data_IF_087456232209
#
_entry.id   IF_087456232209
#
_cell.length_a   1.000
_cell.length_b   1.000
_cell.length_c   1.000
_cell.angle_alpha   90.00
_cell.angle_beta   90.00
_cell.angle_gamma   90.00
#
_symmetry.space_group_name_H-M   'P 1'
#
loop_
_entity.id
_entity.type
_entity.pdbx_description
1 polymer ?
#
# COMPACT_ATOMS: atom_id res chain seq x y z
N UNK A 1 8.66 49.35 28.88
CA UNK A 1 8.21 49.34 27.60
C UNK A 1 7.59 48.16 27.50
N UNK A 2 6.03 48.05 27.53
CA UNK A 2 5.22 48.60 26.56
C UNK A 2 5.93 47.68 25.41
N UNK A 3 5.28 46.79 25.13
CA UNK A 3 4.35 45.85 24.63
C UNK A 3 3.80 44.46 25.02
N UNK A 4 2.89 44.46 26.13
CA UNK A 4 1.99 43.76 26.26
C UNK A 4 0.54 44.99 25.40
N UNK A 5 -0.03 44.51 24.77
CA UNK A 5 -1.17 44.70 24.40
C UNK A 5 -1.98 44.50 22.73
N UNK A 6 -2.74 43.86 22.27
CA UNK A 6 -3.91 43.78 21.33
C UNK A 6 -3.75 42.80 20.82
N UNK A 7 -4.97 41.62 20.19
CA UNK A 7 -6.34 41.72 20.35
C UNK A 7 -6.53 40.52 19.41
N UNK A 8 -7.03 39.34 20.42
CA UNK A 8 -8.45 39.28 20.18
C UNK A 8 -9.53 40.07 19.26
N UNK A 9 -9.06 39.43 18.03
CA UNK A 9 -9.75 39.30 17.12
C UNK A 9 -9.92 37.59 16.42
N UNK A 10 -10.82 37.07 15.84
CA UNK A 10 -12.04 36.71 15.69
C UNK A 10 -12.39 35.30 16.07
N UNK A 11 -13.30 35.25 17.13
CA UNK A 11 -13.88 34.29 17.31
C UNK A 11 -15.21 34.35 16.39
N UNK A 12 -16.11 33.39 16.02
CA UNK A 12 -17.30 33.24 15.08
C UNK A 12 -17.07 33.79 13.63
N UNK A 13 -16.59 32.77 12.75
CA UNK A 13 -17.08 31.99 11.21
C UNK A 13 -17.31 30.99 11.70
N UNK A 14 -18.96 30.79 11.74
CA UNK A 14 -19.71 30.37 11.00
C UNK A 14 -19.33 28.29 10.32
N UNK A 15 -20.42 27.98 11.47
CA UNK A 15 -21.08 27.10 10.63
C UNK A 15 -22.03 27.52 9.85
N UNK A 16 -21.90 26.84 8.21
CA UNK A 16 -22.33 27.26 7.21
C UNK A 16 -21.94 26.34 6.03
N UNK A 17 -21.79 25.22 5.81
CA UNK A 17 -22.07 24.72 4.76
C UNK A 17 -22.47 22.97 4.95
N UNK A 18 -23.46 22.73 5.46
CA UNK A 18 -24.18 21.44 5.56
C UNK A 18 -25.69 21.99 5.12
N UNK A 19 -25.46 22.61 3.98
CA UNK A 19 -26.93 22.71 2.83
C UNK A 19 -26.16 23.21 1.50
N UNK A 20 -25.81 22.60 0.65
CA UNK A 20 -25.73 22.61 -0.77
C UNK A 20 -25.46 21.29 -1.55
N UNK A 21 -27.18 20.64 -1.15
CA UNK A 21 -27.56 20.10 -2.60
C UNK A 21 -27.28 20.83 -3.84
N UNK A 22 -26.48 20.65 -4.33
CA UNK A 22 -26.89 20.89 -6.23
C UNK A 22 -25.89 20.34 -7.10
N UNK A 23 -26.02 19.32 -7.51
CA UNK A 23 -25.29 19.05 -9.24
C UNK A 23 -23.72 18.94 -9.14
N UNK A 24 -23.38 17.58 -9.22
CA UNK A 24 -22.70 16.84 -10.19
C UNK A 24 -23.73 15.44 -10.50
N UNK A 25 -23.54 15.57 -12.50
CA UNK A 25 -24.56 14.29 -12.75
C UNK A 25 -24.21 13.30 -12.23
N UNK A 26 -25.49 12.41 -12.40
CA UNK A 26 -25.13 11.11 -12.46
C UNK A 26 -24.75 10.70 -14.17
N UNK A 27 -24.22 9.94 -14.50
CA UNK A 27 -24.03 9.28 -15.83
C UNK A 27 -24.98 8.00 -15.79
N UNK A 28 -26.62 8.47 -16.05
CA UNK A 28 -26.89 7.38 -16.00
C UNK A 28 -26.95 6.86 -17.69
N UNK A 29 -26.61 6.07 -18.08
CA UNK A 29 -26.81 5.17 -19.47
C UNK A 29 -26.07 3.67 -19.42
N UNK A 30 -26.53 2.67 -19.58
CA UNK A 30 -27.47 2.03 -19.74
C UNK A 30 -27.68 0.74 -19.11
N UNK A 31 -28.90 0.84 -18.15
CA UNK A 31 -28.98 -1.20 -17.96
C UNK A 31 -29.66 -1.40 -19.06
N UNK A 32 -29.20 -1.50 -19.89
CA UNK A 32 -30.27 -2.47 -21.22
C UNK A 32 -30.73 -3.98 -20.42
N UNK A 33 -31.40 -3.89 -20.54
CA UNK A 33 -32.40 -5.89 -20.39
C UNK A 33 -32.31 -5.90 -21.59
N UNK A 34 -31.66 -7.01 -21.02
CA UNK A 34 -31.18 -8.52 -22.37
C UNK A 34 -31.78 -9.49 -21.56
N UNK A 35 -33.11 -9.75 -21.39
CA UNK A 35 -33.58 -10.84 -21.91
C UNK A 35 -33.02 -12.40 -21.34
N UNK A 36 -33.77 -12.89 -20.92
CA UNK A 36 -33.50 -14.18 -20.55
C UNK A 36 -33.74 -14.48 -22.10
N UNK A 37 -32.38 -15.52 -22.00
CA UNK A 37 -32.10 -16.31 -22.80
C UNK A 37 -31.66 -17.89 -22.48
N UNK A 38 -32.94 -18.30 -22.01
CA UNK A 38 -32.95 -19.49 -21.20
C UNK A 38 -33.68 -20.31 -21.68
N UNK A 39 -34.30 -20.35 -22.73
CA UNK A 39 -35.30 -21.36 -23.38
C UNK A 39 -34.21 -21.39 -24.78
N UNK A 40 -34.27 -22.75 -25.05
CA UNK A 40 -33.66 -23.16 -26.35
C UNK A 40 -31.78 -23.78 -26.46
N UNK A 41 -31.20 -23.65 -25.35
CA UNK A 41 -30.01 -24.77 -25.27
C UNK A 41 -30.66 -26.31 -25.08
N UNK A 42 -31.28 -27.24 -25.91
CA UNK A 42 -31.89 -28.36 -25.76
C UNK A 42 -31.71 -29.03 -27.60
N UNK A 43 -31.24 -28.30 -28.32
CA UNK A 43 -31.12 -29.37 -29.40
C UNK A 43 -29.81 -28.80 -30.54
N UNK A 44 -29.10 -29.78 -30.59
CA UNK A 44 -28.17 -30.16 -31.46
C UNK A 44 -26.55 -29.91 -30.29
N UNK A 45 -26.38 -30.84 -29.72
CA UNK A 45 -24.81 -31.65 -29.16
C UNK A 45 -23.76 -31.90 -30.48
N UNK A 46 -23.10 -30.96 -31.45
CA UNK A 46 -22.37 -31.61 -32.07
C UNK A 46 -21.35 -31.80 -31.61
N UNK A 47 -20.35 -33.17 -31.60
CA UNK A 47 -19.37 -33.46 -31.32
C UNK A 47 -17.77 -33.09 -31.87
N UNK A 48 -17.60 -31.65 -31.03
CA UNK A 48 -16.18 -30.79 -31.67
C UNK A 48 -15.80 -31.30 -30.21
N UNK A 49 -14.61 -31.83 -30.34
CA UNK A 49 -13.67 -31.97 -29.07
C UNK A 49 -13.31 -30.43 -28.58
N UNK A 50 -13.49 -29.98 -27.09
CA UNK A 50 -12.75 -29.12 -26.86
C UNK A 50 -11.64 -29.68 -26.83
N UNK A 51 -10.67 -29.30 -27.82
CA UNK A 51 -9.01 -29.20 -27.80
C UNK A 51 -9.14 -28.34 -25.89
N UNK A 52 -8.26 -28.42 -25.74
CA UNK A 52 -7.50 -27.94 -23.96
C UNK A 52 -6.31 -26.85 -24.58
N UNK A 53 -6.88 -26.13 -25.63
CA UNK A 53 -6.23 -25.35 -25.97
C UNK A 53 -5.81 -24.34 -24.54
N UNK A 54 -4.52 -24.37 -24.29
CA UNK A 54 -3.66 -23.76 -23.62
C UNK A 54 -4.27 -22.12 -23.67
N UNK A 55 -4.82 -21.73 -22.14
CA UNK A 55 -4.72 -20.29 -21.94
C UNK A 55 -3.42 -20.32 -21.82
N UNK A 56 -2.21 -19.78 -22.42
CA UNK A 56 -0.97 -19.52 -22.47
C UNK A 56 -1.03 -18.29 -21.85
N UNK A 57 -1.37 -17.87 -20.34
CA UNK A 57 -0.57 -16.80 -20.19
C UNK A 57 0.41 -15.93 -21.23
N UNK A 58 0.16 -15.01 -21.63
CA UNK A 58 0.29 -14.21 -22.71
C UNK A 58 1.12 -12.99 -21.55
N UNK A 59 2.11 -13.47 -20.93
CA UNK A 59 2.73 -12.26 -20.30
C UNK A 59 3.15 -11.61 -20.70
N UNK A 60 2.43 -9.73 -20.86
CA UNK A 60 2.74 -8.95 -22.08
C UNK A 60 4.12 -8.82 -22.07
N UNK A 61 4.96 -8.24 -22.57
CA UNK A 61 6.50 -7.95 -22.49
C UNK A 61 6.28 -6.56 -21.62
N UNK A 62 5.55 -5.94 -21.54
CA UNK A 62 5.31 -4.60 -20.62
C UNK A 62 5.38 -5.23 -19.64
N UNK A 63 4.52 -6.37 -18.71
CA UNK A 63 4.56 -6.68 -17.04
C UNK A 63 6.08 -6.92 -16.61
N UNK A 64 6.51 -8.06 -17.94
CA UNK A 64 8.11 -8.21 -17.48
C UNK A 64 9.49 -7.32 -17.70
N UNK A 65 9.00 -6.37 -17.84
CA UNK A 65 9.87 -5.32 -18.07
C UNK A 65 9.87 -4.76 -16.65
N UNK A 66 8.92 -4.84 -16.02
CA UNK A 66 8.65 -4.09 -14.63
C UNK A 66 9.58 -4.59 -13.43
N UNK A 67 9.30 -5.79 -13.40
CA UNK A 67 9.83 -6.81 -12.51
C UNK A 67 11.31 -6.75 -12.61
N UNK A 68 11.80 -6.57 -14.04
CA UNK A 68 13.22 -5.93 -13.87
C UNK A 68 14.34 -5.33 -13.15
N UNK A 69 15.71 -6.00 -12.29
CA UNK A 69 15.99 -5.55 -11.30
C UNK A 69 16.67 -3.97 -11.44
N UNK A 70 17.10 -3.63 -13.02
CA UNK A 70 17.31 -2.05 -12.89
C UNK A 70 16.14 -1.24 -12.96
N UNK A 71 14.73 -1.44 -12.58
CA UNK A 71 13.76 -0.62 -11.79
C UNK A 71 12.97 -1.40 -10.65
N UNK A 72 13.72 -2.02 -9.88
CA UNK A 72 13.28 -2.90 -9.15
C UNK A 72 13.05 -2.00 -7.28
N UNK A 73 12.34 -1.28 -6.91
CA UNK A 73 11.78 -0.34 -6.06
C UNK A 73 11.93 -0.93 -4.82
N UNK A 74 11.84 0.07 -3.82
CA UNK A 74 12.42 -0.75 -2.13
C UNK A 74 11.25 -1.72 -1.84
N UNK A 75 11.49 -2.75 -1.55
CA UNK A 75 11.18 -3.86 -0.92
C UNK A 75 10.64 -3.95 0.78
N UNK A 76 9.10 -4.50 1.18
CA UNK A 76 8.41 -4.00 2.17
C UNK A 76 8.74 -4.42 3.14
N UNK A 77 10.05 -5.30 3.36
CA UNK A 77 10.95 -5.94 4.68
C UNK A 77 11.62 -4.59 4.99
N UNK A 78 12.37 -4.38 3.72
CA UNK A 78 13.44 -2.63 4.35
C UNK A 78 12.34 -1.90 4.35
N UNK A 79 11.37 -1.35 4.29
CA UNK A 79 10.27 -0.04 4.47
C UNK A 79 10.00 -0.65 5.94
N UNK A 80 9.79 -1.85 6.53
CA UNK A 80 9.42 -2.51 8.21
C UNK A 80 10.75 -1.82 8.62
N UNK A 81 11.87 -1.78 8.11
CA UNK A 81 13.29 -2.03 9.39
C UNK A 81 13.40 -0.71 9.39
N UNK A 82 12.95 0.43 8.16
CA UNK A 82 12.94 2.00 8.43
C UNK A 82 11.90 2.77 8.95
N UNK A 83 10.85 1.80 9.08
CA UNK A 83 10.14 2.39 10.16
C UNK A 83 10.06 1.89 11.43
N UNK A 84 10.63 0.59 11.87
CA UNK A 84 11.41 0.48 13.17
C UNK A 84 12.75 1.49 13.99
N UNK A 85 13.55 1.39 13.05
CA UNK A 85 14.69 2.16 13.41
C UNK A 85 14.72 4.09 12.35
N UNK A 86 15.15 4.61 13.45
CA UNK A 86 15.14 6.01 12.43
C UNK A 86 16.63 6.56 11.96
N UNK A 87 17.50 5.33 12.19
CA UNK A 87 19.05 5.32 11.64
C UNK A 87 18.77 4.60 10.50
N UNK A 88 18.32 3.95 9.81
CA UNK A 88 18.05 2.87 8.83
C UNK A 88 17.36 3.81 7.62
N UNK A 89 16.39 4.58 8.47
CA UNK A 89 15.82 5.41 7.50
C UNK A 89 16.54 7.07 6.67
N UNK A 90 17.65 7.64 7.97
CA UNK A 90 18.74 8.04 7.41
C UNK A 90 19.31 7.82 6.78
N UNK A 91 20.07 6.82 6.74
CA UNK A 91 20.91 5.96 6.09
C UNK A 91 20.47 5.90 4.42
N UNK A 92 19.30 5.79 4.34
CA UNK A 92 18.61 5.98 3.45
C UNK A 92 18.35 6.81 2.71
N UNK A 93 18.37 8.25 3.46
CA UNK A 93 18.33 9.20 2.39
C UNK A 93 18.96 9.96 2.26
N UNK A 94 20.44 9.46 3.20
CA UNK A 94 21.29 10.29 2.86
C UNK A 94 22.26 9.49 1.67
N UNK A 95 22.35 7.88 1.26
CA UNK A 95 22.33 7.64 -0.10
C UNK A 95 21.99 8.73 -1.20
N UNK A 96 21.04 9.45 -1.28
CA UNK A 96 20.54 9.73 -2.46
C UNK A 96 21.13 11.31 -2.44
N UNK A 97 21.71 12.09 -3.34
CA UNK A 97 21.71 13.40 -3.69
C UNK A 97 20.59 14.07 -3.68
N UNK A 98 20.56 15.36 -2.55
CA UNK A 98 19.30 15.68 -2.91
C UNK A 98 18.49 16.69 -4.21
N UNK A 99 19.80 16.60 -5.14
CA UNK A 99 19.61 17.50 -6.38
C UNK A 99 18.80 16.59 -7.34
N UNK A 100 18.92 15.17 -7.52
CA UNK A 100 18.67 14.24 -8.11
C UNK A 100 17.29 14.47 -8.05
N UNK A 101 16.78 14.20 -6.41
CA UNK A 101 15.27 13.95 -6.24
C UNK A 101 13.95 14.91 -6.52
N UNK A 102 12.87 14.52 -6.88
CA UNK A 102 11.88 15.51 -6.83
C UNK A 102 11.55 16.21 -5.24
N UNK A 103 11.81 18.02 -5.46
CA UNK A 103 11.27 18.88 -4.67
C UNK A 103 12.73 18.29 -3.62
N UNK A 104 13.28 18.24 -4.20
CA UNK A 104 15.28 18.65 -2.71
C UNK A 104 15.16 17.64 -2.43
N UNK A 105 14.13 16.44 -2.39
CA UNK A 105 14.05 15.09 -1.32
C UNK A 105 13.46 15.78 0.20
N UNK A 106 12.69 16.79 0.21
CA UNK A 106 11.89 17.50 0.86
C UNK A 106 10.43 16.63 1.30
N UNK A 107 9.75 15.97 0.37
CA UNK A 107 8.60 15.17 0.20
C UNK A 107 8.97 14.07 0.27
N UNK A 108 9.11 13.36 1.36
CA UNK A 108 9.27 11.53 0.99
C UNK A 108 8.33 10.97 1.91
N UNK A 109 7.42 9.46 1.28
CA UNK A 109 6.22 8.74 2.28
C UNK A 109 7.34 7.65 2.55
N UNK A 110 7.33 6.95 3.58
CA UNK A 110 8.30 6.21 4.18
C UNK A 110 7.45 5.04 4.05
N UNK A 111 6.75 4.67 4.09
CA UNK A 111 6.04 3.55 3.41
C UNK A 111 5.79 3.35 2.13
N UNK A 112 5.87 4.01 1.24
CA UNK A 112 5.85 3.51 -0.25
C UNK A 112 7.01 4.16 -0.77
N UNK A 113 8.09 4.51 -0.06
CA UNK A 113 9.52 4.65 -0.22
C UNK A 113 9.29 5.87 -1.52
N UNK A 114 8.23 6.70 -1.54
CA UNK A 114 8.13 7.72 -2.80
C UNK A 114 8.64 9.13 -2.72
N UNK A 115 9.13 10.03 -3.33
CA UNK A 115 9.57 11.06 -3.50
C UNK A 115 8.83 12.01 -4.40
N UNK A 116 8.32 13.54 -3.84
CA UNK A 116 7.44 14.02 -4.33
C UNK A 116 7.97 15.31 -4.36
N UNK A 117 7.10 15.98 -5.46
CA UNK A 117 7.46 18.03 -5.61
C UNK A 117 7.14 18.09 -4.52
N UNK A 118 5.97 18.10 -4.40
CA UNK A 118 5.27 19.60 -3.30
C UNK A 118 4.38 18.65 -1.72
N UNK A 119 3.83 19.40 -1.10
CA UNK A 119 2.97 18.60 0.10
C UNK A 119 1.92 18.56 -0.42
N UNK A 120 1.13 18.91 -1.05
CA UNK A 120 0.28 18.91 -1.41
C UNK A 120 -0.24 17.46 -2.11
N UNK A 121 1.17 17.46 -2.86
CA UNK A 121 1.29 16.14 -3.44
C UNK A 121 1.43 14.97 -2.67
N UNK A 122 2.68 14.99 -1.55
CA UNK A 122 2.37 14.29 -0.39
C UNK A 122 0.91 13.71 0.10
N UNK A 123 0.04 14.57 0.50
CA UNK A 123 -1.34 15.06 1.29
C UNK A 123 -2.16 14.33 -0.11
N UNK A 124 -2.19 14.31 -0.74
CA UNK A 124 -3.18 13.58 -1.92
C UNK A 124 -2.70 12.27 -1.81
N UNK A 125 -1.48 12.46 -2.21
CA UNK A 125 -1.19 10.39 -2.22
C UNK A 125 -1.22 9.56 -0.64
N UNK A 126 -1.15 10.24 0.39
CA UNK A 126 -1.63 9.56 1.62
C UNK A 126 -3.31 9.10 1.37
N UNK A 127 -3.81 10.09 0.73
CA UNK A 127 -5.37 9.58 1.14
C UNK A 127 -6.16 8.67 -0.14
N UNK A 128 -5.09 8.84 -0.93
CA UNK A 128 -4.78 7.46 -1.84
C UNK A 128 -5.13 6.24 -1.80
N UNK A 129 -6.23 5.05 -2.91
CA UNK A 129 -5.79 3.95 -2.75
C UNK A 129 -4.64 3.13 -2.21
N UNK A 130 -3.43 3.26 -3.53
CA UNK A 130 -2.39 2.71 -3.58
C UNK A 130 -1.47 2.82 -2.34
N UNK A 131 -1.80 3.81 -1.29
CA UNK A 131 -1.15 4.19 0.10
C UNK A 131 -2.07 3.66 0.51
N UNK A 132 -3.16 3.53 1.38
CA UNK A 132 -4.06 2.63 1.26
C UNK A 132 -3.75 0.74 1.75
N UNK A 133 -3.22 0.62 0.58
CA UNK A 133 -3.16 -1.00 0.23
C UNK A 133 -1.69 -1.28 0.48
N UNK A 134 -0.97 -0.30 0.26
CA UNK A 134 0.58 -0.34 1.14
C UNK A 134 0.58 -0.71 2.87
N UNK A 135 -0.05 0.52 3.53
CA UNK A 135 -0.23 -0.01 4.35
C UNK A 135 -0.93 -0.98 5.20
N UNK A 136 -1.68 -1.59 4.42
CA UNK A 136 -2.23 -3.08 4.63
C UNK A 136 -1.19 -3.80 4.80
N UNK A 137 -0.62 -3.80 3.25
CA UNK A 137 0.64 -5.25 3.31
C UNK A 137 1.56 -4.58 4.48
N UNK A 138 1.76 -3.70 4.96
CA UNK A 138 2.91 -3.26 6.09
C UNK A 138 2.45 -3.68 7.60
N UNK A 139 1.38 -3.94 7.75
CA UNK A 139 0.39 -4.35 8.99
C UNK A 139 1.04 -5.59 9.11
N UNK A 140 1.29 -6.57 8.20
CA UNK A 140 1.19 -7.99 8.28
C UNK A 140 2.65 -8.40 8.36
N UNK A 141 3.23 -9.59 9.02
CA UNK A 141 4.06 -9.67 9.31
C UNK A 141 5.54 -9.82 7.86
N UNK A 142 6.42 -8.86 7.77
CA UNK A 142 7.22 -9.20 6.25
C UNK A 142 7.60 -10.81 6.29
N UNK A 143 7.84 -10.67 5.29
CA UNK A 143 8.01 -12.63 5.00
C UNK A 143 9.51 -12.56 5.56
N UNK A 144 10.12 -13.31 5.56
CA UNK A 144 11.69 -13.28 6.05
C UNK A 144 11.97 -15.36 5.82
N UNK A 145 12.91 -15.00 5.27
CA UNK A 145 13.94 -16.96 5.18
C UNK A 145 13.78 -17.36 6.23
N UNK A 146 13.83 -17.04 7.39
CA UNK A 146 13.29 -18.03 8.93
C UNK A 146 12.12 -18.47 8.46
N UNK A 147 10.91 -17.70 7.99
CA UNK A 147 9.37 -18.03 7.88
C UNK A 147 9.20 -19.55 6.85
N UNK A 148 10.23 -19.20 6.23
CA UNK A 148 10.15 -20.32 4.60
C UNK A 148 10.76 -21.53 5.39
N UNK A 149 11.53 -21.15 6.20
CA UNK A 149 12.59 -22.69 6.52
C UNK A 149 11.96 -23.09 7.18
N UNK A 150 11.51 -22.32 8.37
CA UNK A 150 10.14 -23.26 9.16
C UNK A 150 8.84 -23.80 8.74
N UNK A 151 8.34 -22.92 7.67
CA UNK A 151 7.26 -23.68 6.78
C UNK A 151 7.57 -25.24 6.02
N UNK A 152 8.97 -25.19 6.03
CA UNK A 152 9.26 -26.67 4.82
C UNK A 152 9.79 -27.22 6.22
N UNK A 153 9.64 -27.10 7.83
CA UNK A 153 10.47 -27.51 8.87
C UNK A 153 11.72 -28.54 9.01
N UNK A 154 12.66 -26.89 8.53
CA UNK A 154 14.35 -26.70 8.48
C UNK A 154 14.02 -25.28 9.45
N UNK A 155 15.21 -25.43 10.40
CA UNK A 155 15.21 -24.51 11.22
C UNK A 155 15.08 -25.03 12.98
N UNK A 156 15.55 -24.06 13.63
CA UNK A 156 15.45 -23.88 15.10
C UNK A 156 13.71 -23.93 15.30
N UNK A 157 13.59 -25.18 16.38
CA UNK A 157 12.47 -25.29 16.88
C UNK A 157 12.06 -24.25 17.69
N UNK A 158 11.92 -23.34 17.84
CA UNK A 158 11.35 -22.09 19.22
C UNK A 158 10.82 -23.11 19.77
N UNK A 159 11.14 -24.30 20.59
CA UNK A 159 10.60 -24.40 21.87
C UNK A 159 11.00 -23.74 22.93
N UNK A 160 9.56 -22.76 23.47
CA UNK A 160 9.92 -21.61 24.10
C UNK A 160 10.71 -21.69 25.12
N UNK A 161 10.93 -20.82 25.79
CA UNK A 161 12.00 -20.67 26.96
C UNK A 161 10.78 -21.47 27.84
N UNK A 162 12.19 -22.29 28.28
CA UNK A 162 11.41 -23.24 29.77
C UNK A 162 11.46 -22.25 30.89
N UNK A 163 10.25 -22.46 31.27
CA UNK A 163 9.98 -21.30 32.57
C UNK A 163 10.60 -21.52 33.69
N UNK A 164 12.14 -20.67 34.06
CA UNK A 164 12.81 -21.01 35.08
C UNK A 164 11.77 -20.17 36.42
N UNK A 165 11.78 -21.14 37.10
CA UNK A 165 10.93 -20.58 38.58
C UNK A 165 11.92 -19.83 39.02
N UNK A 166 11.36 -18.27 39.23
CA UNK A 166 12.02 -17.57 39.87
C UNK A 166 12.03 -17.23 41.11
N UNK A 167 11.21 -18.57 41.89
CA UNK A 167 11.19 -18.72 43.09
C UNK A 167 12.16 -19.05 43.84
N UNK A 168 13.45 -18.97 43.20
CA UNK A 168 14.62 -19.47 43.92
C UNK A 168 15.92 -18.63 44.21
N UNK A 169 15.75 -17.24 44.03
CA UNK A 169 16.60 -16.21 44.27
C UNK A 169 16.34 -15.15 45.16
N UNK A 170 15.43 -15.79 45.75
CA UNK A 170 14.92 -14.73 46.84
C UNK A 170 15.68 -14.96 49.09
N UNK A 171 16.53 -15.70 48.66
CA UNK A 171 16.91 -16.01 50.37
C UNK A 171 18.58 -15.80 50.42
#
# INVERSE_FOLDING_TARGET
>A
MQTSLNTQLYGDEIELNRASLTRFPHCSLRKSVIINFHFLASILIPLFGSSSEVFRLSVTMGALRKVKNKRRTRDYDQVVADIKTTGHLQKYKDSKDPEDLPGLGRFYCTECSKWFESDYNLKAHAKGKNHKRRLRILRDEPHSQLLAERAIGLGFVDNGKREENLDEMKE
#
